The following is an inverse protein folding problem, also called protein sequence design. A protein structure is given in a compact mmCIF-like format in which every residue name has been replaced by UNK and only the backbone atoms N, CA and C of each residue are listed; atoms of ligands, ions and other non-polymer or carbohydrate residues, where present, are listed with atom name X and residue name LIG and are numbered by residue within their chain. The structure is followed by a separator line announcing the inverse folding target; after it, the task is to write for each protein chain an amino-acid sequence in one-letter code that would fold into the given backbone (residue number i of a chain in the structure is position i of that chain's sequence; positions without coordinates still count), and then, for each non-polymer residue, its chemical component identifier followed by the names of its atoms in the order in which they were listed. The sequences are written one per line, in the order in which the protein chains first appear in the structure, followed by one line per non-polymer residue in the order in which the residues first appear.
data_IF_908279617856
#
_entry.id   IF_908279617856
#
_cell.length_a   1.000
_cell.length_b   1.000
_cell.length_c   1.000
_cell.angle_alpha   90.00
_cell.angle_beta   90.00
_cell.angle_gamma   90.00
#
_symmetry.space_group_name_H-M   'P 1'
#
loop_
_entity.id
_entity.type
_entity.pdbx_description
1 polymer ?
#
# COMPACT_ATOMS: atom_id res chain seq x y z
N UNK A 1 -15.05 -3.68 -9.76
CA UNK A 1 -14.33 -3.76 -8.07
C UNK A 1 -13.72 -2.71 -7.43
N UNK A 2 -14.16 -1.91 -6.70
CA UNK A 2 -13.08 -1.14 -6.18
C UNK A 2 -12.62 -0.97 -4.81
N UNK A 3 -10.99 -1.43 -4.47
CA UNK A 3 -10.68 -1.32 -3.35
C UNK A 3 -9.59 -0.32 -2.97
N UNK A 4 -9.92 -0.36 -1.31
CA UNK A 4 -9.21 0.84 -0.69
C UNK A 4 -7.73 -0.17 -0.10
N UNK A 5 -6.72 -0.01 -0.65
CA UNK A 5 -5.38 -0.35 -0.02
C UNK A 5 -4.50 1.07 0.64
N UNK A 6 -4.05 0.00 1.63
CA UNK A 6 -3.52 0.80 2.83
C UNK A 6 -2.15 0.20 2.74
N UNK A 7 -1.49 1.09 2.34
CA UNK A 7 0.23 0.68 2.42
C UNK A 7 0.71 1.89 2.81
N UNK A 8 1.12 2.36 4.00
CA UNK A 8 1.81 3.50 4.38
C UNK A 8 3.42 3.68 4.19
N UNK A 9 3.95 2.75 4.48
CA UNK A 9 5.55 2.63 4.42
C UNK A 9 6.37 1.59 4.66
N UNK A 10 7.45 1.08 4.24
CA UNK A 10 8.55 2.02 4.04
C UNK A 10 8.67 2.08 3.04
N UNK A 11 9.90 3.10 1.82
CA UNK A 11 9.45 2.94 0.43
C UNK A 11 9.53 1.41 -0.07
N UNK A 12 10.76 0.92 0.18
CA UNK A 12 10.58 -0.75 -0.53
C UNK A 12 9.43 -1.09 -0.58
N UNK A 13 8.52 -1.25 0.80
CA UNK A 13 7.25 -2.11 1.13
C UNK A 13 6.42 -1.51 0.33
N UNK A 14 5.92 -0.29 0.01
CA UNK A 14 5.27 0.32 -1.08
C UNK A 14 5.61 -0.19 -2.30
N UNK A 15 6.85 0.30 -2.93
CA UNK A 15 7.61 -0.47 -4.20
C UNK A 15 6.65 -2.08 -4.12
N UNK A 16 7.24 -2.81 -3.54
CA UNK A 16 6.90 -4.21 -3.18
C UNK A 16 5.30 -4.75 -3.27
N UNK A 17 4.68 -3.95 -3.42
CA UNK A 17 3.41 -4.02 -3.27
C UNK A 17 2.57 -3.50 -4.45
N UNK A 18 3.72 -3.11 -5.57
CA UNK A 18 3.42 -2.74 -7.26
C UNK A 18 2.98 -4.34 -7.63
N UNK A 19 3.75 -5.48 -7.36
CA UNK A 19 3.23 -6.31 -8.24
C UNK A 19 1.96 -7.19 -8.14
N UNK A 20 1.70 -6.87 -6.58
CA UNK A 20 0.17 -7.33 -6.43
C UNK A 20 -1.15 -7.03 -6.69
N UNK A 21 -1.08 -5.68 -7.10
CA UNK A 21 -2.08 -4.50 -7.97
C UNK A 21 -1.91 -5.28 -9.64
N UNK A 22 -0.26 -5.58 -10.28
CA UNK A 22 -0.69 -6.30 -11.35
C UNK A 22 -1.15 -7.55 -11.76
N UNK A 23 -1.12 -7.98 -10.53
CA UNK A 23 -1.62 -9.55 -10.41
C UNK A 23 -3.15 -9.29 -10.44
N UNK A 24 -3.50 -8.91 -9.53
CA UNK A 24 -5.16 -8.63 -9.45
C UNK A 24 -5.49 -7.54 -10.65
N UNK A 25 -5.20 -6.87 -11.15
CA UNK A 25 -5.97 -6.15 -12.26
C UNK A 25 -5.90 -7.29 -13.76
N UNK A 26 -4.75 -7.69 -13.84
CA UNK A 26 -4.87 -9.44 -14.71
C UNK A 26 -5.93 -10.27 -14.30
N UNK A 27 -6.56 -10.40 -12.86
CA UNK A 27 -6.66 -11.73 -12.59
C UNK A 27 -8.00 -11.25 -12.58
N UNK A 28 -9.11 -9.81 -12.49
CA UNK A 28 -10.05 -9.05 -12.25
C UNK A 28 -10.20 -7.94 -13.12
N UNK A 29 -10.89 -8.53 -14.23
CA UNK A 29 -11.16 -7.19 -15.26
C UNK A 29 -11.57 -5.67 -14.86
N UNK A 30 -11.04 -4.90 -14.69
CA UNK A 30 -11.72 -3.52 -14.38
C UNK A 30 -11.68 -3.29 -13.13
N UNK A 31 -10.93 -4.43 -12.23
CA UNK A 31 -10.37 -3.81 -10.54
C UNK A 31 -9.59 -2.44 -10.73
N UNK A 32 -9.86 -1.59 -9.74
CA UNK A 32 -9.43 -0.30 -9.39
C UNK A 32 -9.32 0.04 -7.96
N UNK A 33 -8.18 0.01 -7.67
CA UNK A 33 -7.54 0.54 -6.27
C UNK A 33 -7.28 1.99 -6.14
N UNK A 34 -7.64 2.36 -4.97
CA UNK A 34 -7.78 3.93 -4.11
C UNK A 34 -6.69 3.47 -3.24
N UNK A 35 -5.41 4.15 -3.04
CA UNK A 35 -4.17 3.50 -2.36
C UNK A 35 -3.75 4.76 -0.76
N UNK A 36 -3.86 4.62 0.17
CA UNK A 36 -3.43 5.10 1.48
C UNK A 36 -2.20 4.81 1.96
N UNK A 37 -1.51 6.12 1.43
CA UNK A 37 0.03 5.60 1.60
C UNK A 37 0.74 7.19 2.39
N UNK A 38 2.25 7.17 3.21
CA UNK A 38 2.82 8.37 3.55
C UNK A 38 2.70 9.10 2.85
N UNK A 39 2.94 10.63 3.05
CA UNK A 39 2.64 11.72 2.28
C UNK A 39 4.12 11.83 1.20
N UNK A 40 5.47 11.63 1.83
CA UNK A 40 6.46 11.49 1.45
C UNK A 40 6.62 9.82 -0.15
N UNK A 41 5.67 9.08 0.14
CA UNK A 41 5.65 8.26 -0.97
C UNK A 41 4.66 8.08 -1.78
N UNK A 42 3.83 9.35 -1.97
CA UNK A 42 2.74 9.44 -2.59
C UNK A 42 2.47 9.47 -3.89
N UNK A 43 4.31 9.64 -4.78
CA UNK A 43 4.21 9.37 -6.17
C UNK A 43 3.96 7.86 -6.75
N UNK A 44 4.82 7.12 -5.64
CA UNK A 44 4.89 5.77 -6.42
C UNK A 44 3.49 4.95 -6.36
N UNK A 45 2.57 5.17 -5.83
CA UNK A 45 1.49 4.75 -6.08
C UNK A 45 0.88 5.07 -7.50
N UNK A 46 0.82 6.21 -8.76
CA UNK A 46 0.40 6.77 -9.29
C UNK A 46 0.72 6.00 -10.56
N UNK A 47 2.49 5.59 -10.32
CA UNK A 47 3.01 4.79 -11.76
C UNK A 47 2.16 3.84 -12.00
N UNK A 48 1.21 3.20 -11.56
CA UNK A 48 0.66 2.01 -11.42
C UNK A 48 -0.73 2.26 -12.16
N UNK A 49 -0.90 1.80 -13.42
CA UNK A 49 -2.63 1.98 -14.23
C UNK A 49 -3.42 1.75 -13.67
N UNK A 50 -3.51 0.64 -12.45
CA UNK A 50 -4.90 0.23 -11.71
C UNK A 50 -5.01 1.01 -10.35
N UNK A 51 -4.57 2.01 -10.32
CA UNK A 51 -4.04 3.00 -9.07
C UNK A 51 -4.97 4.57 -9.64
N UNK A 52 -6.12 4.60 -9.40
CA UNK A 52 -7.15 5.67 -9.83
C UNK A 52 -6.83 6.75 -8.49
N UNK A 53 -6.69 6.93 -7.15
CA UNK A 53 -6.92 7.80 -6.19
C UNK A 53 -5.37 7.45 -5.54
N UNK A 54 -5.07 8.42 -4.95
CA UNK A 54 -3.55 8.14 -4.26
C UNK A 54 -3.96 9.51 -2.86
N UNK A 55 -4.35 8.82 -1.58
CA UNK A 55 -4.56 9.66 -0.73
C UNK A 55 -3.38 9.47 1.00
N UNK A 56 -2.84 10.73 0.33
CA UNK A 56 -1.55 10.84 1.22
C UNK A 56 -2.16 10.78 2.52
N UNK A 57 -1.18 10.15 3.55
CA UNK A 57 -0.84 10.29 5.17
C UNK A 57 0.12 10.95 5.61
N UNK A 58 -0.02 11.34 6.58
CA UNK A 58 1.20 12.30 7.23
C UNK A 58 1.27 11.37 8.89
N UNK A 59 1.41 10.19 9.05
CA UNK A 59 0.99 9.67 10.48
C UNK A 59 2.15 9.71 11.00
N UNK A 60 3.42 9.60 10.65
CA UNK A 60 5.04 10.14 11.65
C UNK A 60 4.69 11.55 12.27
N UNK A 61 4.11 12.48 11.22
CA UNK A 61 4.28 14.00 11.69
C UNK A 61 2.68 14.17 12.54
N UNK A 62 1.91 13.64 12.29
CA UNK A 62 0.40 13.54 13.33
C UNK A 62 0.74 13.03 14.31
N UNK A 63 1.77 12.14 14.73
CA UNK A 63 1.63 11.43 16.32
C UNK A 63 2.90 12.39 16.89
N UNK A 64 3.29 13.14 16.62
CA UNK A 64 4.32 14.19 17.17
C UNK A 64 3.67 15.51 17.43
N UNK A 65 2.38 15.60 17.04
CA UNK A 65 1.67 16.65 17.33
C UNK A 65 0.16 16.54 16.73
N UNK A 66 -0.38 16.41 17.46
CA UNK A 66 -1.70 15.90 17.62
C UNK A 66 -2.72 17.31 17.53
N UNK A 67 -2.68 17.97 18.12
CA UNK A 67 -3.25 19.32 18.14
C UNK A 67 -3.10 20.31 17.00
N UNK A 68 -1.86 20.25 16.47
CA UNK A 68 -2.36 20.79 15.05
C UNK A 68 -2.48 20.76 14.25
N UNK A 69 -2.80 18.67 13.79
CA UNK A 69 -3.41 17.77 13.08
C UNK A 69 -4.58 18.32 12.86
N UNK A 70 -5.16 18.37 14.14
CA UNK A 70 -6.49 18.46 14.14
C UNK A 70 -6.85 19.69 14.03
N UNK A 71 -6.40 20.98 14.09
CA UNK A 71 -6.52 22.58 13.98
C UNK A 71 -6.11 22.72 12.44
N UNK A 72 -5.11 22.23 11.84
CA UNK A 72 -5.14 22.12 10.53
C UNK A 72 -5.87 21.55 9.08
N UNK A 73 -7.04 20.82 10.46
CA UNK A 73 -8.30 19.89 9.36
C UNK A 73 -7.58 18.87 8.93
N UNK A 74 -6.55 18.43 8.73
CA UNK A 74 -5.49 17.24 7.62
C UNK A 74 -6.23 15.99 7.97
N UNK A 75 -6.57 15.78 8.97
CA UNK A 75 -7.43 14.22 9.84
C UNK A 75 -8.67 14.51 9.47
N UNK A 76 -9.48 15.23 9.08
CA UNK A 76 -10.90 15.70 8.79
C UNK A 76 -11.00 15.32 7.00
N UNK A 77 -9.83 15.91 6.47
CA UNK A 77 -9.61 15.71 4.94
C UNK A 77 -9.40 14.54 4.83
N UNK A 78 -8.24 13.52 5.33
CA UNK A 78 -8.14 12.04 5.31
C UNK A 78 -9.34 11.39 5.23
N UNK A 79 -10.23 11.65 6.77
CA UNK A 79 -11.43 11.24 6.96
C UNK A 79 -12.91 11.39 5.88
N UNK A 80 -12.71 12.67 4.97
CA UNK A 80 -13.80 13.03 3.52
C UNK A 80 -13.00 12.37 2.97
N UNK A 81 -11.89 12.26 2.20
CA UNK A 81 -11.41 11.40 1.19
C UNK A 81 -11.38 9.73 1.07
N UNK A 82 -11.33 8.87 2.43
CA UNK A 82 -11.49 7.35 2.09
C UNK A 82 -13.04 6.97 2.37
N UNK A 83 -14.00 8.63 2.61
CA UNK A 83 -15.31 8.65 2.77
C UNK A 83 -15.96 8.71 1.29
N UNK A 84 -15.65 9.44 0.61
CA UNK A 84 -15.61 9.73 -0.64
C UNK A 84 -16.12 8.68 -2.04
N UNK A 85 -15.74 7.86 -1.88
CA UNK A 85 -15.84 6.35 -2.74
C UNK A 85 -16.54 5.25 -1.68
N UNK A 86 -17.75 4.69 -2.52
CA UNK A 86 -17.63 3.35 -1.82
C UNK A 86 -16.72 2.59 -2.34
N UNK A 87 -16.36 1.32 -1.69
CA UNK A 87 -15.52 0.16 -1.25
C UNK A 87 -16.05 -1.02 -1.02
N UNK A 88 -15.51 -1.82 -1.91
CA UNK A 88 -16.04 -3.08 -2.12
C UNK A 88 -15.26 -4.03 -1.18
N UNK A 89 -13.75 -3.69 -1.03
CA UNK A 89 -13.29 -4.18 0.43
C UNK A 89 -11.68 -3.70 0.34
N UNK A 90 -11.72 -3.48 1.59
CA UNK A 90 -10.25 -2.53 2.07
C UNK A 90 -9.30 -3.67 2.49
N UNK A 91 -8.18 -3.40 2.08
CA UNK A 91 -7.18 -4.74 1.94
C UNK A 91 -5.92 -4.20 2.43
N UNK A 92 -5.57 -4.03 4.52
CA UNK A 92 -4.64 -3.58 5.13
C UNK A 92 -3.33 -4.58 4.71
N UNK A 93 -2.24 -3.65 3.64
CA UNK A 93 -1.07 -5.05 3.06
C UNK A 93 0.44 -4.51 4.25
N UNK A 94 0.35 -3.68 5.80
CA UNK A 94 0.60 -3.41 6.30
C UNK A 94 1.28 -4.37 7.98
N UNK A 95 -0.11 -4.83 8.07
CA UNK A 95 0.05 -5.56 9.12
C UNK A 95 0.40 -4.14 10.73
N UNK A 96 0.00 -3.27 10.61
CA UNK A 96 0.61 -2.92 11.58
C UNK A 96 -0.61 -2.13 12.39
N UNK A 97 -0.31 -1.77 13.52
CA UNK A 97 -1.73 -1.27 14.60
C UNK A 97 -2.21 0.45 13.70
N UNK A 98 -0.68 0.96 13.35
CA UNK A 98 -1.28 2.56 12.93
C UNK A 98 -1.78 2.23 11.85
N UNK A 99 -1.46 1.31 11.00
CA UNK A 99 -2.39 1.28 9.33
C UNK A 99 -3.71 0.34 9.14
N UNK A 100 -4.02 -0.45 10.38
CA UNK A 100 -5.11 -1.16 10.77
C UNK A 100 -6.36 -0.17 11.36
N UNK A 101 -5.49 0.95 12.39
CA UNK A 101 -6.36 1.57 12.88
C UNK A 101 -7.31 2.67 11.70
N UNK A 102 -6.42 2.80 10.70
CA UNK A 102 -7.09 3.54 9.95
C UNK A 102 -8.30 3.24 9.01
N UNK A 103 -8.77 1.83 9.27
CA UNK A 103 -8.98 0.76 8.45
C UNK A 103 -10.75 1.36 8.94
N UNK A 104 -10.72 1.75 10.02
CA UNK A 104 -12.04 2.36 10.70
C UNK A 104 -12.90 3.41 10.21
N UNK A 105 -12.55 4.15 9.50
CA UNK A 105 -13.03 5.15 8.59
C UNK A 105 -13.75 4.51 7.95
N UNK A 106 -13.43 3.56 6.87
CA UNK A 106 -14.23 3.12 5.86
C UNK A 106 -15.30 1.69 6.18
N UNK A 107 -16.49 2.35 5.72
CA UNK A 107 -17.37 1.51 5.35
C UNK A 107 -17.29 0.59 4.53
N UNK A 108 -16.74 -0.52 4.33
CA UNK A 108 -16.43 -1.82 3.55
C UNK A 108 -15.99 -2.89 4.40
N UNK A 109 -16.04 -4.19 4.00
CA UNK A 109 -15.01 -5.37 4.66
C UNK A 109 -13.80 -5.20 4.88
N UNK A 110 -12.95 -5.46 5.95
CA UNK A 110 -11.76 -5.41 6.03
C UNK A 110 -10.59 -6.55 5.59
N UNK A 111 -9.71 -6.40 4.46
CA UNK A 111 -9.48 -8.22 4.92
C UNK A 111 -7.69 -7.36 5.18
N UNK A 112 -7.22 -8.49 5.77
CA UNK A 112 -5.54 -8.23 6.50
C UNK A 112 -5.32 -9.69 7.08
N UNK A 113 -3.59 -9.70 7.08
CA UNK A 113 -2.87 -10.85 7.57
C UNK A 113 -3.58 -10.54 9.20
N UNK A 114 -3.73 -12.31 9.51
CA UNK A 114 -3.91 -13.01 10.91
C UNK A 114 -3.12 -12.46 11.70
N UNK A 115 -3.19 -12.98 13.00
CA UNK A 115 -1.91 -12.72 14.10
C UNK A 115 -0.94 -13.42 14.05
N UNK A 116 -1.02 -14.54 13.44
CA UNK A 116 0.12 -14.88 13.07
C UNK A 116 1.48 -14.75 12.01
N UNK A 117 0.47 -14.13 11.08
CA UNK A 117 0.91 -13.57 9.92
C UNK A 117 1.50 -11.43 9.62
N UNK A 118 0.41 -11.07 10.86
CA UNK A 118 0.94 -9.74 10.99
C UNK A 118 2.12 -9.41 11.49
N UNK A 119 2.78 -8.43 11.46
CA UNK A 119 4.12 -8.03 11.96
C UNK A 119 3.53 -7.50 13.57
N UNK A 120 2.63 -6.61 13.42
CA UNK A 120 1.68 -6.72 15.15
C UNK A 120 0.69 -7.17 15.39
N UNK A 121 0.85 -8.49 15.70
CA UNK A 121 -0.30 -9.28 16.04
C UNK A 121 -1.51 -8.45 16.06
N UNK A 122 -1.65 -7.86 17.24
CA UNK A 122 -3.13 -6.73 17.14
C UNK A 122 -3.61 -6.12 16.39
N UNK A 123 -3.16 -5.74 15.19
CA UNK A 123 -3.74 -5.23 13.62
C UNK A 123 -4.99 -5.76 13.57
N UNK A 124 -4.12 -7.45 13.90
CA UNK A 124 -5.93 -9.01 13.14
C UNK A 124 -7.11 -8.39 13.61
N UNK A 125 -7.33 -7.44 15.20
CA UNK A 125 -8.34 -7.02 15.60
C UNK A 125 -9.11 -6.62 15.00
N UNK A 126 -8.34 -5.36 13.68
CA UNK A 126 -9.07 -4.89 13.12
C UNK A 126 -10.07 -5.38 11.65
N UNK A 127 -9.64 -6.23 11.60
CA UNK A 127 -9.78 -7.15 10.25
C UNK A 127 -10.91 -8.08 10.69
N UNK A 128 -12.22 -7.98 9.38
CA UNK A 128 -13.08 -8.63 9.54
C UNK A 128 -12.86 -9.92 8.83
N UNK A 129 -11.60 -9.91 7.51
CA UNK A 129 -11.21 -11.16 6.97
C UNK A 129 -9.67 -10.98 7.44
N UNK A 130 -9.16 -12.12 8.10
CA UNK A 130 -8.22 -12.23 8.80
C UNK A 130 -7.24 -13.76 8.11
N UNK A 131 -6.48 -13.19 7.25
CA UNK A 131 -6.01 -14.29 6.33
C UNK A 131 -4.33 -14.65 6.60
N UNK A 132 -4.10 -16.20 6.81
CA UNK A 132 -2.51 -16.32 7.01
C UNK A 132 -1.73 -16.29 5.78
N UNK A 133 -0.90 -15.92 5.87
CA UNK A 133 -0.01 -15.63 4.98
C UNK A 133 1.53 -16.19 5.85
N UNK A 134 2.53 -17.21 5.21
CA UNK A 134 3.52 -17.43 5.45
C UNK A 134 4.54 -16.35 5.93
N UNK A 135 5.35 -16.41 6.98
CA UNK A 135 6.32 -15.48 7.22
C UNK A 135 7.66 -16.09 6.53
N UNK A 136 9.05 -15.61 6.62
CA UNK A 136 10.17 -16.13 5.94
C UNK A 136 10.48 -15.97 4.26
N UNK A 137 9.17 -15.58 3.59
CA UNK A 137 9.31 -15.09 2.43
C UNK A 137 9.61 -14.02 1.86
N UNK A 138 9.72 -13.96 0.46
CA UNK A 138 10.04 -12.44 0.17
C UNK A 138 8.93 -11.26 0.25
N UNK A 139 9.24 -10.05 0.64
CA UNK A 139 8.03 -8.81 0.79
C UNK A 139 6.85 -8.98 -0.64
N UNK A 140 7.57 -9.19 -1.39
CA UNK A 140 6.89 -9.00 -2.88
C UNK A 140 6.01 -10.36 -2.81
N UNK A 141 6.14 -11.72 -2.77
CA UNK A 141 5.45 -12.62 -2.50
C UNK A 141 4.57 -12.98 -1.51
N UNK A 142 5.11 -12.43 -0.39
CA UNK A 142 3.75 -12.34 0.68
C UNK A 142 2.99 -11.59 0.22
N UNK A 143 2.78 -10.24 -0.32
CA UNK A 143 1.85 -9.15 -0.92
C UNK A 143 0.76 -9.72 -1.79
N UNK A 144 1.82 -10.39 -2.91
CA UNK A 144 1.07 -10.79 -3.66
C UNK A 144 0.08 -12.20 -2.89
N UNK A 145 0.44 -13.11 -2.53
CA UNK A 145 -0.67 -14.07 -1.37
C UNK A 145 -1.64 -13.33 -0.82
N UNK A 146 -1.33 -12.66 -0.08
CA UNK A 146 -1.91 -11.90 0.65
C UNK A 146 -3.64 -10.99 -0.40
N UNK A 147 -3.40 -10.44 -1.56
CA UNK A 147 -4.28 -10.42 -2.76
C UNK A 147 -5.04 -11.06 -3.27
N UNK A 148 -4.17 -12.17 -3.55
CA UNK A 148 -4.33 -13.27 -4.07
C UNK A 148 -5.93 -14.01 -3.32
N UNK A 149 -5.14 -14.19 -1.93
CA UNK A 149 -6.71 -14.97 -1.11
C UNK A 149 -7.45 -13.99 -0.61
N UNK A 150 -7.09 -12.60 -0.70
CA UNK A 150 -8.08 -11.21 0.02
C UNK A 150 -9.02 -10.77 -1.27
N UNK A 151 -8.74 -11.43 -2.65
CA UNK A 151 -9.81 -11.22 -3.34
C UNK A 151 -10.22 -12.72 -4.79
N UNK A 152 -9.79 -13.71 -3.86
CA UNK A 152 -10.32 -14.52 -4.31
C UNK A 152 -9.63 -15.24 -5.76
N UNK A 153 -7.98 -14.84 -6.04
CA UNK A 153 -7.78 -15.18 -7.81
C UNK A 153 -6.61 -16.41 -7.10
N UNK A 154 -6.42 -17.12 -8.41
CA UNK A 154 -4.91 -17.90 -8.08
C UNK A 154 -3.88 -17.28 -8.14
N UNK A 155 -2.72 -17.02 -7.28
CA UNK A 155 -1.24 -16.77 -7.38
C UNK A 155 -0.40 -17.51 -8.84
N UNK A 156 -0.72 -16.39 -9.33
CA UNK A 156 0.33 -16.58 -10.56
C UNK A 156 1.39 -17.15 -10.25
N UNK A 157 2.04 -18.28 -10.89
CA UNK A 157 3.52 -18.48 -10.59
C UNK A 157 4.60 -17.95 -11.05
N UNK A 158 4.13 -16.79 -11.95
CA UNK A 158 5.22 -16.20 -12.59
C UNK A 158 5.71 -14.98 -11.75
N UNK A 159 7.21 -14.75 -11.94
CA UNK A 159 7.82 -13.46 -11.22
C UNK A 159 6.70 -12.20 -11.36
N UNK A 160 6.55 -11.63 -10.01
CA UNK A 160 5.86 -10.37 -9.86
C UNK A 160 6.38 -9.40 -10.79
N UNK A 161 5.47 -9.03 -11.45
CA UNK A 161 5.64 -7.36 -12.34
C UNK A 161 5.72 -6.42 -12.11
N UNK A 162 6.05 -5.33 -11.86
CA UNK A 162 5.58 -3.88 -11.23
C UNK A 162 4.81 -3.14 -11.64
N UNK A 163 4.53 -3.33 -12.99
CA UNK A 163 2.83 -3.38 -14.11
C UNK A 163 3.28 -1.22 -14.27
N UNK A 164 4.65 -0.79 -13.97
CA UNK A 164 4.93 0.46 -13.94
C UNK A 164 4.52 1.18 -15.87
N UNK A 165 3.73 2.07 -15.30
CA UNK A 165 3.20 3.00 -17.26
C UNK A 165 4.66 3.86 -16.87
N UNK A 166 5.57 3.18 -17.91
CA UNK A 166 6.85 4.12 -18.33
C UNK A 166 6.68 5.68 -18.91
N UNK A 167 5.24 5.44 -19.66
CA UNK A 167 5.26 7.33 -20.07
C UNK A 167 5.12 7.99 -19.37
N UNK A 168 4.95 7.39 -17.82
CA UNK A 168 4.94 8.69 -17.08
C UNK A 168 5.99 8.94 -16.25
N UNK A 169 7.45 8.07 -16.30
CA UNK A 169 8.53 7.92 -15.76
C UNK A 169 9.36 9.04 -17.15
N UNK A 170 10.10 10.72 -16.75
CA UNK A 170 11.32 11.58 -17.06
C UNK A 170 11.70 10.59 -17.79
N UNK A 171 12.23 10.72 -19.00
CA UNK A 171 13.06 9.98 -20.04
C UNK A 171 14.37 10.89 -19.78
N UNK A 172 15.59 10.58 -18.88
CA UNK A 172 16.52 10.73 -18.60
C UNK A 172 17.38 10.80 -19.94
N UNK A 173 17.96 12.01 -20.53
CA UNK A 173 18.95 11.68 -21.66
C UNK A 173 20.13 11.00 -21.80
N UNK A 174 20.18 9.55 -22.57
CA UNK A 174 21.11 9.01 -22.83
C UNK A 174 22.39 9.01 -23.60
N UNK A 175 22.77 9.96 -23.26
CA UNK A 175 23.69 11.13 -24.17
C UNK A 175 25.16 9.80 -24.39
N UNK A 176 25.24 9.22 -23.42
CA UNK A 176 26.77 8.49 -22.80
C UNK A 176 26.35 7.20 -21.80
N UNK A 177 27.32 6.11 -22.22
CA UNK A 177 27.28 5.09 -20.92
C UNK A 177 27.12 5.70 -19.63
N UNK A 178 26.29 4.80 -18.70
CA UNK A 178 26.23 5.30 -17.34
C UNK A 178 26.08 4.83 -16.52
N UNK A 179 26.16 4.71 -15.15
CA UNK A 179 26.19 4.07 -13.90
C UNK A 179 25.38 4.87 -13.15
N UNK A 180 24.19 4.06 -12.09
CA UNK A 180 23.76 4.57 -11.58
C UNK A 180 23.71 3.93 -10.03
N UNK A 181 24.66 4.90 -9.20
CA UNK A 181 24.60 4.82 -7.70
C UNK A 181 23.11 5.26 -6.93
N UNK A 182 22.70 4.07 -6.42
CA UNK A 182 21.42 4.20 -5.61
C UNK A 182 21.90 4.34 -4.06
N UNK A 183 22.62 5.93 -3.46
CA UNK A 183 22.69 6.13 -2.32
C UNK A 183 21.75 6.67 -1.59
N UNK A 184 22.03 6.34 -0.05
CA UNK A 184 21.02 7.32 1.18
C UNK A 184 20.06 6.31 1.27
N UNK A 185 20.27 6.55 2.73
CA UNK A 185 19.44 5.73 3.62
C UNK A 185 18.47 6.86 4.65
N UNK A 186 18.03 6.45 5.43
CA UNK A 186 17.75 7.00 7.08
C UNK A 186 18.31 6.32 8.06
N UNK A 187 19.06 5.47 7.86
CA UNK A 187 19.49 4.65 9.18
C UNK A 187 20.78 4.89 9.29
N UNK A 188 21.65 5.85 9.97
CA UNK A 188 22.79 5.64 10.36
C UNK A 188 23.45 4.79 10.23
N UNK A 189 23.23 3.64 10.51
CA UNK A 189 24.00 2.15 11.00
C UNK A 189 24.25 1.82 8.92
N UNK A 190 23.48 2.40 8.21
CA UNK A 190 23.72 2.08 6.50
C UNK A 190 24.02 3.24 5.58
N UNK A 191 25.01 4.20 6.52
CA UNK A 191 25.90 5.03 5.36
C UNK A 191 26.99 4.89 5.94
#
# INVERSE_FOLDING_TARGET
MRVLLIKTSSLGDVVHTLPALTDAARAIPGIRFDWVVEEGFAEIPTWHPAVDTVIPVAIRRWRKNLWQTIKSGEWRRFKQSVRAKKYDLVIDAQGLLKSAWLTRYVKAPVAGLDKESAREPLAARFYSRRLGVARGQHAVERVRQLFAVALGYDLPKTMGSYGLNVDRLVELPRSYPYVVFLHGTTWESKH
#
